data_IF_628693469572
#
_entry.id   IF_628693469572
#
_cell.length_a   1.000
_cell.length_b   1.000
_cell.length_c   1.000
_cell.angle_alpha   90.00
_cell.angle_beta   90.00
_cell.angle_gamma   90.00
#
_symmetry.space_group_name_H-M   'P 1'
#
loop_
_entity.id
_entity.type
_entity.pdbx_description
1 polymer ?
#
# COMPACT_ATOMS: atom_id res chain seq x y z
N UNK A 1 -34.93 46.09 24.58
CA UNK A 1 -33.25 45.80 24.18
C UNK A 1 -33.06 44.73 24.98
N UNK A 2 -32.80 44.39 26.42
CA UNK A 2 -31.91 43.50 27.14
C UNK A 2 -32.61 42.21 26.58
N UNK A 3 -34.18 41.75 26.44
CA UNK A 3 -34.90 40.55 25.80
C UNK A 3 -34.15 39.76 24.67
N UNK A 4 -34.18 40.95 23.51
CA UNK A 4 -33.54 40.39 22.13
C UNK A 4 -32.58 40.26 21.92
N UNK A 5 -31.45 40.97 22.93
CA UNK A 5 -29.80 40.31 23.01
C UNK A 5 -29.58 38.73 23.69
N UNK A 6 -31.01 38.79 25.01
CA UNK A 6 -30.64 37.07 25.62
C UNK A 6 -31.01 36.37 23.95
N UNK A 7 -32.26 36.34 23.39
CA UNK A 7 -32.53 35.43 22.42
C UNK A 7 -31.39 35.30 21.28
N UNK A 8 -31.05 36.47 20.95
CA UNK A 8 -29.78 36.14 19.99
C UNK A 8 -28.50 35.38 20.36
N UNK A 9 -27.69 35.80 21.97
CA UNK A 9 -26.87 34.98 22.32
C UNK A 9 -27.19 33.42 22.43
N UNK A 10 -28.80 32.77 22.78
CA UNK A 10 -29.07 31.89 23.32
C UNK A 10 -28.83 30.82 22.00
N UNK A 11 -29.71 31.71 20.44
CA UNK A 11 -29.39 31.09 19.20
C UNK A 11 -27.90 30.66 18.92
N UNK A 12 -26.88 31.80 19.00
CA UNK A 12 -25.91 31.93 18.39
C UNK A 12 -24.87 30.66 19.20
N UNK A 13 -25.26 30.23 20.59
CA UNK A 13 -24.57 29.22 21.50
C UNK A 13 -25.26 28.05 20.55
N UNK A 14 -26.01 28.04 20.50
CA UNK A 14 -27.08 26.58 19.56
C UNK A 14 -26.58 26.30 18.01
N UNK A 15 -26.58 27.22 17.63
CA UNK A 15 -26.04 26.98 16.31
C UNK A 15 -24.30 26.82 16.31
N UNK A 16 -23.47 27.46 17.27
CA UNK A 16 -21.69 27.33 17.53
C UNK A 16 -21.81 25.83 17.82
N UNK A 17 -22.74 25.66 18.79
CA UNK A 17 -22.69 24.04 19.39
C UNK A 17 -23.08 22.86 18.32
N UNK A 18 -23.79 23.33 17.55
CA UNK A 18 -24.41 22.13 16.74
C UNK A 18 -23.20 22.31 15.53
N UNK A 19 -22.41 23.49 15.05
CA UNK A 19 -21.09 23.70 14.30
C UNK A 19 -20.32 22.38 15.03
N UNK A 20 -19.49 22.95 15.88
CA UNK A 20 -18.89 22.28 16.85
C UNK A 20 -18.73 20.44 16.95
N UNK A 21 -20.45 19.77 17.19
CA UNK A 21 -20.73 18.66 17.13
C UNK A 21 -20.70 18.19 15.91
N UNK A 22 -20.83 18.84 14.31
CA UNK A 22 -20.75 18.21 13.57
C UNK A 22 -19.09 18.00 13.01
N UNK A 23 -18.59 18.92 13.33
CA UNK A 23 -16.30 19.04 12.66
C UNK A 23 -16.04 17.31 13.43
N UNK A 24 -16.68 17.49 14.82
CA UNK A 24 -16.05 16.37 15.98
C UNK A 24 -17.04 14.93 15.58
N UNK A 25 -17.38 15.29 14.89
CA UNK A 25 -18.46 13.66 14.04
C UNK A 25 -17.92 13.28 12.69
N UNK A 26 -17.47 14.69 11.97
CA UNK A 26 -16.87 14.31 10.70
C UNK A 26 -15.32 13.72 10.77
N UNK A 27 -14.71 14.15 11.96
CA UNK A 27 -13.26 14.22 11.94
C UNK A 27 -12.88 12.64 12.00
N UNK A 28 -13.62 11.75 12.42
CA UNK A 28 -13.51 10.33 13.09
C UNK A 28 -13.68 9.48 11.30
N UNK A 29 -14.63 10.12 11.20
CA UNK A 29 -15.05 9.12 9.37
C UNK A 29 -14.07 9.21 8.66
N UNK A 30 -13.27 10.54 8.61
CA UNK A 30 -12.15 10.75 7.45
C UNK A 30 -10.98 9.81 8.00
N UNK A 31 -10.73 9.46 8.91
CA UNK A 31 -9.96 8.69 8.83
C UNK A 31 -9.74 7.46 8.57
N UNK A 32 -10.92 6.48 8.29
CA UNK A 32 -10.71 5.70 7.45
C UNK A 32 -11.05 5.38 6.10
N UNK A 33 -11.64 6.57 5.58
CA UNK A 33 -11.47 6.85 4.24
C UNK A 33 -10.37 7.75 3.81
N UNK A 34 -9.51 7.98 4.56
CA UNK A 34 -7.98 8.39 4.03
C UNK A 34 -7.39 7.13 3.91
N UNK A 35 -7.35 6.29 4.97
CA UNK A 35 -6.50 4.93 4.84
C UNK A 35 -7.08 4.12 3.80
N UNK A 36 -8.46 4.25 3.52
CA UNK A 36 -8.66 2.80 2.36
C UNK A 36 -8.49 3.72 0.93
N UNK A 37 -8.24 5.03 0.87
CA UNK A 37 -7.95 5.70 -0.39
C UNK A 37 -6.59 5.87 -0.71
N UNK A 38 -5.83 6.01 0.35
CA UNK A 38 -4.27 5.64 0.62
C UNK A 38 -3.75 4.47 -0.05
N UNK A 39 -4.15 3.31 0.66
CA UNK A 39 -4.11 2.01 0.49
C UNK A 39 -4.93 1.33 -1.03
N UNK A 40 -5.61 1.86 -1.30
CA UNK A 40 -6.54 1.59 -2.76
C UNK A 40 -5.56 2.50 -3.77
N UNK A 41 -5.15 3.75 -3.67
CA UNK A 41 -4.04 4.14 -5.02
C UNK A 41 -2.58 3.33 -4.66
N UNK A 42 -2.39 2.90 -3.92
CA UNK A 42 -0.95 1.60 -3.98
C UNK A 42 -1.23 0.56 -4.08
N UNK A 43 -2.68 0.04 -4.42
CA UNK A 43 -2.71 -1.29 -5.00
C UNK A 43 -2.79 -1.04 -6.00
N UNK A 44 -3.39 0.00 -6.92
CA UNK A 44 -3.89 0.19 -7.93
C UNK A 44 -1.95 1.12 -8.84
N UNK A 45 -0.89 1.52 -8.19
CA UNK A 45 0.34 1.53 -8.82
C UNK A 45 0.70 -0.13 -8.58
N UNK A 46 0.60 -0.38 -7.44
CA UNK A 46 1.25 -2.02 -7.51
C UNK A 46 1.02 -2.93 -9.26
N UNK A 47 -0.56 -2.61 -9.45
CA UNK A 47 -0.99 -3.38 -10.59
C UNK A 47 -0.50 -2.50 -11.97
N UNK A 48 -0.11 -1.50 -11.30
CA UNK A 48 0.25 -1.47 -12.85
C UNK A 48 1.47 -1.33 -13.45
N UNK A 49 2.83 -1.58 -12.09
CA UNK A 49 4.22 -2.03 -12.32
C UNK A 49 3.85 -3.26 -12.53
N UNK A 50 3.41 -4.12 -11.59
CA UNK A 50 3.04 -5.41 -12.38
C UNK A 50 2.76 -5.99 -13.99
N UNK A 51 1.89 -5.49 -14.39
CA UNK A 51 1.40 -5.51 -15.37
C UNK A 51 2.83 -4.72 -16.32
N UNK A 52 3.29 -4.15 -16.50
CA UNK A 52 4.48 -3.36 -17.50
C UNK A 52 5.48 -4.32 -17.52
N UNK A 53 6.12 -5.03 -16.55
CA UNK A 53 6.95 -6.08 -16.04
C UNK A 53 6.83 -7.21 -16.39
N UNK A 54 5.88 -7.85 -16.23
CA UNK A 54 4.86 -9.46 -16.40
C UNK A 54 5.74 -9.86 -17.49
N UNK A 55 5.15 -9.49 -18.90
CA UNK A 55 5.90 -9.62 -20.13
C UNK A 55 7.12 -9.58 -19.82
N UNK A 56 7.76 -9.02 -19.78
CA UNK A 56 9.46 -8.81 -19.82
C UNK A 56 10.17 -9.74 -18.43
N UNK A 57 9.47 -10.32 -17.50
CA UNK A 57 9.88 -11.42 -16.42
C UNK A 57 9.72 -12.75 -16.85
N UNK A 58 8.38 -13.51 -17.83
CA UNK A 58 7.75 -14.30 -18.57
C UNK A 58 9.31 -14.71 -19.53
N UNK A 59 9.90 -13.77 -20.47
CA UNK A 59 10.92 -13.69 -21.46
C UNK A 59 11.99 -14.08 -20.41
N UNK A 60 12.21 -13.32 -18.79
CA UNK A 60 13.76 -13.76 -18.74
C UNK A 60 13.60 -14.90 -17.98
N UNK A 61 12.52 -15.63 -17.38
CA UNK A 61 12.72 -16.82 -16.84
C UNK A 61 12.70 -17.70 -17.54
N UNK A 62 11.81 -17.70 -19.18
CA UNK A 62 11.74 -18.55 -20.06
C UNK A 62 13.42 -18.56 -20.80
N UNK A 63 14.34 -17.15 -20.98
CA UNK A 63 15.76 -17.73 -21.33
C UNK A 63 16.94 -17.76 -19.75
N UNK A 64 16.16 -18.67 -18.66
CA UNK A 64 17.03 -18.29 -17.64
C UNK A 64 18.01 -17.66 -17.31
N UNK A 65 17.80 -16.12 -17.92
CA UNK A 65 18.78 -14.81 -17.45
C UNK A 65 18.47 -14.58 -16.38
N UNK A 66 19.05 -14.66 -15.10
CA UNK A 66 18.60 -14.15 -13.74
C UNK A 66 18.93 -12.96 -13.84
N UNK A 67 20.06 -12.65 -14.44
CA UNK A 67 20.62 -11.20 -14.69
C UNK A 67 19.76 -10.28 -15.04
N UNK A 68 18.91 -10.51 -15.80
CA UNK A 68 17.74 -9.60 -16.82
C UNK A 68 16.68 -9.85 -15.82
N UNK A 69 16.52 -10.40 -15.29
CA UNK A 69 15.50 -10.51 -14.13
C UNK A 69 15.49 -9.62 -13.09
N UNK A 70 17.14 -9.69 -12.52
CA UNK A 70 17.63 -8.53 -11.25
C UNK A 70 17.19 -7.43 -12.13
N UNK A 71 17.69 -7.13 -13.33
CA UNK A 71 17.40 -5.96 -14.24
C UNK A 71 16.44 -5.17 -13.91
N UNK A 72 15.44 -6.10 -14.38
CA UNK A 72 14.06 -5.51 -14.57
C UNK A 72 13.41 -5.50 -13.40
N UNK A 73 13.21 -5.98 -12.61
CA UNK A 73 13.05 -5.84 -10.82
C UNK A 73 13.57 -4.53 -10.27
N UNK A 74 14.82 -4.21 -10.38
CA UNK A 74 15.37 -3.02 -10.07
C UNK A 74 15.28 -1.38 -10.60
N UNK A 75 14.93 -1.59 -12.33
CA UNK A 75 13.83 -1.10 -12.53
C UNK A 75 13.01 -0.13 -11.64
N UNK A 76 12.35 -1.79 -11.26
CA UNK A 76 10.65 -1.04 -10.72
C UNK A 76 11.06 -0.52 -9.07
N UNK A 77 12.09 -0.55 -8.39
CA UNK A 77 12.44 -0.17 -7.47
C UNK A 77 13.05 1.06 -7.40
N UNK A 78 13.18 1.60 -8.53
CA UNK A 78 13.33 3.24 -8.86
C UNK A 78 12.29 4.01 -8.67
N UNK A 79 11.34 3.61 -8.30
CA UNK A 79 9.99 4.19 -8.06
C UNK A 79 10.12 4.83 -6.39
N UNK A 80 10.42 5.91 -5.99
CA UNK A 80 10.91 6.57 -4.67
C UNK A 80 9.39 5.80 -3.75
N UNK A 81 8.36 5.40 -3.95
CA UNK A 81 7.46 4.42 -2.68
C UNK A 81 7.66 2.96 -3.05
N UNK A 82 7.90 2.45 -3.82
CA UNK A 82 8.49 1.26 -3.94
C UNK A 82 9.66 0.67 -2.64
N UNK A 83 9.49 0.14 -1.81
CA UNK A 83 10.58 -0.45 -0.85
C UNK A 83 11.52 -1.63 -1.41
N UNK A 84 11.04 -2.49 -2.12
CA UNK A 84 11.83 -3.65 -2.60
C UNK A 84 10.50 -4.20 -3.71
N UNK A 85 11.13 -5.12 -4.92
CA UNK A 85 10.42 -5.78 -5.42
C UNK A 85 11.15 -7.49 -5.66
N UNK A 86 10.32 -8.76 -4.97
CA UNK A 86 10.35 -9.83 -4.96
C UNK A 86 9.92 -10.68 -6.19
N UNK A 87 10.67 -11.86 -6.47
CA UNK A 87 9.77 -12.87 -7.26
C UNK A 87 10.27 -13.51 -6.43
N UNK A 88 9.03 -15.35 -6.17
CA UNK A 88 9.27 -15.91 -5.39
C UNK A 88 9.00 -16.98 -6.29
N UNK A 89 8.90 -18.56 -6.19
CA UNK A 89 8.74 -19.45 -6.66
C UNK A 89 7.39 -20.34 -6.33
N UNK A 90 6.70 -20.88 -6.99
CA UNK A 90 5.53 -21.61 -5.98
C UNK A 90 5.67 -22.49 -4.85
N UNK A 91 7.17 -22.84 -4.32
CA UNK A 91 7.62 -23.23 -3.17
C UNK A 91 7.76 -22.24 -2.03
N UNK A 92 7.76 -21.31 -2.26
CA UNK A 92 8.33 -20.16 -1.53
C UNK A 92 9.51 -20.14 -1.67
N UNK A 93 10.28 -20.15 -2.41
CA UNK A 93 11.74 -19.59 -2.23
C UNK A 93 11.60 -18.22 -3.46
N UNK A 94 13.02 -17.54 -2.68
CA UNK A 94 13.21 -16.29 -3.24
C UNK A 94 13.86 -17.04 -4.81
N UNK A 95 13.74 -16.00 -6.18
CA UNK A 95 14.20 -16.27 -7.30
C UNK A 95 15.10 -15.14 -7.47
N UNK A 96 14.05 -13.72 -7.14
CA UNK A 96 15.11 -12.89 -7.39
C UNK A 96 14.83 -11.48 -6.97
N UNK A 97 15.18 -10.95 -5.88
CA UNK A 97 15.28 -9.63 -4.98
C UNK A 97 15.57 -7.87 -5.63
N UNK A 98 15.29 -7.43 -5.07
CA UNK A 98 15.71 -6.04 -5.73
C UNK A 98 17.06 -5.84 -4.25
N UNK A 99 17.89 -4.64 -4.40
CA UNK A 99 19.09 -4.27 -3.89
C UNK A 99 18.41 -4.12 -2.19
N UNK A 100 17.28 -3.42 -2.55
CA UNK A 100 16.85 -2.23 -1.30
C UNK A 100 15.77 -3.22 -0.07
N UNK A 101 15.66 -4.29 -0.97
CA UNK A 101 14.68 -5.47 -0.13
C UNK A 101 14.44 -5.72 1.42
N UNK A 102 13.29 -5.49 2.17
CA UNK A 102 13.46 -5.20 3.64
C UNK A 102 14.19 -6.69 3.89
N UNK A 103 14.92 -6.76 4.87
CA UNK A 103 15.70 -8.12 5.66
C UNK A 103 14.66 -9.00 6.35
N UNK A 104 13.21 -8.60 7.05
CA UNK A 104 12.35 -9.10 7.49
C UNK A 104 11.53 -10.14 6.52
N UNK A 105 11.81 -9.46 5.07
CA UNK A 105 10.55 -10.33 3.58
C UNK A 105 11.14 -11.40 3.72
N UNK A 106 10.17 -12.37 3.34
CA UNK A 106 10.37 -13.88 3.27
C UNK A 106 9.16 -13.88 1.87
N UNK A 107 9.47 -14.99 1.08
CA UNK A 107 8.63 -15.45 0.02
C UNK A 107 7.67 -16.71 0.73
N UNK A 108 7.89 -17.16 1.79
CA UNK A 108 6.83 -17.93 2.75
C UNK A 108 5.55 -16.85 3.42
N UNK A 109 5.88 -15.77 3.26
CA UNK A 109 4.95 -14.91 3.70
C UNK A 109 3.80 -14.48 2.45
N UNK A 110 4.31 -14.56 1.59
CA UNK A 110 3.67 -13.91 -0.04
C UNK A 110 2.48 -15.18 0.10
N UNK A 111 1.35 -14.94 -0.60
CA UNK A 111 0.58 -14.83 -1.04
C UNK A 111 -0.31 -16.05 -1.96
N UNK A 112 -0.13 -17.04 -1.96
CA UNK A 112 0.00 -18.01 -3.56
C UNK A 112 -1.54 -18.38 -3.74
N UNK A 113 -2.57 -17.07 -4.19
CA UNK A 113 -3.27 -17.15 -4.61
C UNK A 113 -3.45 -17.53 -6.12
N UNK A 114 -4.29 -18.11 -6.86
CA UNK A 114 -4.81 -18.24 -7.78
C UNK A 114 -4.64 -16.47 -9.04
N UNK A 115 -5.03 -15.69 -7.64
CA UNK A 115 -5.33 -14.19 -8.32
C UNK A 115 -4.36 -13.37 -7.63
N UNK A 116 -4.57 -11.58 -7.86
CA UNK A 116 -3.59 -10.74 -6.62
C UNK A 116 -3.99 -10.96 -5.72
N UNK A 117 -3.43 -10.68 -4.91
CA UNK A 117 -3.36 -10.38 -3.22
C UNK A 117 -2.84 -9.33 -2.44
N UNK A 118 -3.37 -8.61 -1.86
CA UNK A 118 -2.65 -7.35 -1.14
C UNK A 118 -2.95 -7.87 0.56
N UNK A 119 -2.17 -7.75 1.47
CA UNK A 119 -1.78 -7.95 2.94
C UNK A 119 -1.13 -6.56 2.93
N UNK A 120 -1.14 -6.44 4.53
CA UNK A 120 -0.32 -5.31 5.46
C UNK A 120 0.65 -6.08 6.32
N UNK A 121 1.42 -5.71 6.20
CA UNK A 121 2.67 -6.54 7.41
C UNK A 121 3.36 -5.34 8.02
N UNK A 122 4.20 -5.93 9.26
CA UNK A 122 5.10 -4.87 9.39
C UNK A 122 6.41 -5.47 9.48
N UNK A 123 6.90 -4.31 8.54
CA UNK A 123 8.67 -4.45 8.42
C UNK A 123 9.73 -3.55 9.12
N UNK A 124 10.26 -3.88 9.61
CA UNK A 124 11.70 -2.74 10.39
C UNK A 124 10.79 -1.34 11.35
N UNK A 125 9.39 -2.01 12.19
CA UNK A 125 8.92 -1.14 12.40
C UNK A 125 7.76 -0.34 11.24
N UNK A 126 7.68 -0.37 10.25
CA UNK A 126 7.00 0.23 8.97
C UNK A 126 5.76 -0.37 9.00
N UNK A 127 4.61 -0.25 8.82
CA UNK A 127 3.50 -0.47 8.17
C UNK A 127 3.99 -0.81 6.58
N UNK A 128 3.93 -1.77 6.01
CA UNK A 128 3.92 -1.84 4.56
C UNK A 128 2.69 -2.66 3.69
N UNK A 129 2.72 -2.36 2.77
CA UNK A 129 1.67 -2.75 1.76
C UNK A 129 2.21 -4.44 0.57
N UNK A 130 1.94 -5.44 0.89
CA UNK A 130 2.56 -6.66 0.33
C UNK A 130 1.43 -6.71 -1.27
N UNK A 131 1.50 -5.98 -2.25
CA UNK A 131 0.78 -6.77 -3.01
C UNK A 131 1.62 -8.15 -3.96
N UNK A 132 0.75 -8.99 -3.92
CA UNK A 132 1.50 -10.73 -5.06
C UNK A 132 0.47 -10.96 -6.13
N UNK A 133 1.35 -10.83 -6.86
CA UNK A 133 1.06 -11.10 -8.35
C UNK A 133 1.09 -12.41 -9.00
N UNK A 134 0.65 -13.27 -9.31
CA UNK A 134 0.58 -14.63 -9.92
C UNK A 134 1.07 -14.49 -11.16
N UNK A 135 2.11 -14.79 -11.53
CA UNK A 135 2.44 -15.20 -13.24
C UNK A 135 2.87 -16.76 -13.64
N UNK A 136 2.29 -16.81 -14.47
CA UNK A 136 1.71 -18.20 -15.05
C UNK A 136 3.19 -18.37 -16.18
N UNK A 137 4.21 -19.13 -15.78
CA UNK A 137 5.43 -19.73 -16.88
C UNK A 137 5.07 -21.06 -17.56
N UNK A 138 5.72 -21.45 -18.47
CA UNK A 138 5.56 -22.70 -19.17
C UNK A 138 6.06 -23.92 -18.17
N UNK A 139 6.47 -23.90 -17.05
CA UNK A 139 7.08 -24.82 -16.14
C UNK A 139 6.53 -24.65 -15.10
N UNK A 140 6.50 -23.56 -14.47
CA UNK A 140 5.92 -23.36 -13.24
C UNK A 140 4.93 -21.84 -12.83
N UNK A 141 4.32 -21.67 -11.67
CA UNK A 141 3.53 -20.35 -11.46
C UNK A 141 4.23 -20.10 -10.03
N UNK A 142 5.31 -18.37 -10.78
CA UNK A 142 5.91 -17.86 -9.90
C UNK A 142 5.36 -16.32 -9.30
N UNK A 143 5.77 -16.09 -8.34
CA UNK A 143 4.66 -14.87 -7.46
C UNK A 143 5.34 -13.82 -7.54
N UNK A 144 5.34 -12.42 -7.76
CA UNK A 144 5.85 -11.35 -8.06
C UNK A 144 4.92 -10.98 -6.47
N UNK A 145 5.98 -9.88 -5.74
CA UNK A 145 5.89 -9.31 -4.79
C UNK A 145 6.03 -8.14 -5.10
N UNK A 146 5.44 -7.41 -4.43
CA UNK A 146 5.32 -5.54 -4.82
C UNK A 146 5.41 -5.14 -2.92
N UNK A 147 6.38 -4.50 -2.44
CA UNK A 147 6.51 -4.30 -1.43
C UNK A 147 5.98 -2.47 -1.24
N UNK A 148 5.71 -1.85 -0.70
CA UNK A 148 5.66 -0.36 -0.45
C UNK A 148 5.34 0.39 0.58
N UNK A 149 5.43 1.33 0.78
CA UNK A 149 5.72 2.10 2.35
C UNK A 149 4.11 2.45 2.61
N UNK A 150 3.64 2.33 3.78
CA UNK A 150 2.03 2.74 4.07
C UNK A 150 2.54 3.47 5.33
N UNK A 151 3.77 3.49 5.93
CA UNK A 151 3.40 4.69 7.35
C UNK A 151 3.43 5.92 6.90
N UNK A 152 3.19 6.68 5.66
CA UNK A 152 2.58 7.74 5.17
C UNK A 152 1.20 8.06 5.93
N UNK A 153 0.39 7.01 5.78
CA UNK A 153 -1.09 7.10 6.22
C UNK A 153 -1.20 7.28 7.52
N UNK A 154 -0.47 6.55 9.05
CA UNK A 154 -0.45 6.68 9.96
C UNK A 154 0.18 8.26 10.36
N UNK A 155 1.27 8.62 9.75
CA UNK A 155 1.66 9.91 10.01
C UNK A 155 0.85 11.25 9.98
N UNK A 156 -0.21 11.59 8.92
CA UNK A 156 -1.42 12.61 9.02
C UNK A 156 -2.52 12.17 9.82
N UNK A 157 -2.09 11.14 10.50
CA UNK A 157 -3.64 10.40 11.12
C UNK A 157 -3.21 11.17 12.71
N UNK A 158 -2.12 11.37 13.40
CA UNK A 158 -1.52 11.96 14.43
C UNK A 158 -1.66 13.53 14.51
N UNK A 159 -1.43 14.39 13.71
CA UNK A 159 -1.22 15.48 13.35
C UNK A 159 -2.78 16.15 13.08
N UNK A 160 -3.93 15.28 12.61
CA UNK A 160 -4.87 15.81 12.76
C UNK A 160 -5.90 15.97 13.77
N UNK A 161 -5.52 15.53 15.09
CA UNK A 161 -5.68 15.35 16.76
C UNK A 161 -5.34 16.21 17.54
N UNK A 162 -3.97 17.19 17.01
CA UNK A 162 -3.75 18.16 18.27
C UNK A 162 -4.14 19.37 17.62
#
# INVERSE_FOLDING_TARGET
>A
MRASVRGLIKYGLITLALLAALTLAVAPFSKSVVEQWARQDVEMRSRLAYTSIQGPIERALADADMIRLATILEGVAQDERILGVGLCSGVGKVLSTTSLMPRSFTCEQVARSEAESFSSIISDGRRVLVGTFPIETRNERVYLAVLNDLSFVDARSGEAQT
#
